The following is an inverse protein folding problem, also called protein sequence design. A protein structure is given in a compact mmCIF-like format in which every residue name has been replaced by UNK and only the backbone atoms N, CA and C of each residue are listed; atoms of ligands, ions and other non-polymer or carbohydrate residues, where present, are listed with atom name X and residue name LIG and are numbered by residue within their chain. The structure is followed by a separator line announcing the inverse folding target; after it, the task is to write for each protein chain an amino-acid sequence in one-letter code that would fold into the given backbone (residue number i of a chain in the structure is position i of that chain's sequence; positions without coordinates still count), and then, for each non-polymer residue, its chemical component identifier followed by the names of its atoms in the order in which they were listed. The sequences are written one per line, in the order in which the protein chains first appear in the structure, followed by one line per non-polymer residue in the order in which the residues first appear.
data_IF_725014688625
#
_entry.id   IF_725014688625
#
_cell.length_a   1.000
_cell.length_b   1.000
_cell.length_c   1.000
_cell.angle_alpha   90.00
_cell.angle_beta   90.00
_cell.angle_gamma   90.00
#
_symmetry.space_group_name_H-M   'P 1'
#
loop_
_entity.id
_entity.type
_entity.pdbx_description
1 polymer ?
#
# COMPACT_ATOMS: atom_id res chain seq x y z
N UNK A 1 5.81 -5.67 6.16
CA UNK A 1 4.85 -4.17 6.60
C UNK A 1 5.69 -4.52 8.12
N UNK A 2 5.36 -3.29 8.61
CA UNK A 2 5.52 -3.03 10.02
C UNK A 2 4.60 -3.64 11.26
N UNK A 3 4.33 -3.70 12.73
CA UNK A 3 3.74 -4.01 13.46
C UNK A 3 2.15 -3.41 12.88
N UNK A 4 2.29 -2.24 12.85
CA UNK A 4 1.09 -1.37 12.34
C UNK A 4 0.54 -1.23 10.93
N UNK A 5 1.25 -3.02 10.09
CA UNK A 5 0.81 -2.84 8.41
C UNK A 5 1.32 -1.67 7.46
N UNK A 6 2.65 -1.04 8.25
CA UNK A 6 2.95 -0.01 7.14
C UNK A 6 3.73 -0.60 6.36
N UNK A 7 3.65 -0.37 5.60
CA UNK A 7 4.75 -0.71 4.42
C UNK A 7 5.65 0.38 3.82
N UNK A 8 6.89 -0.30 2.96
CA UNK A 8 7.97 1.60 3.06
C UNK A 8 6.89 2.17 2.63
N UNK A 9 6.21 2.53 1.04
CA UNK A 9 5.64 3.39 1.00
C UNK A 9 4.53 4.33 2.21
N UNK A 10 4.03 3.47 2.98
CA UNK A 10 3.39 4.24 3.63
C UNK A 10 4.61 5.07 4.78
N UNK A 11 5.98 4.32 5.32
CA UNK A 11 6.95 5.11 6.13
C UNK A 11 7.33 5.95 5.12
N UNK A 12 7.50 5.97 3.98
CA UNK A 12 8.46 7.05 3.22
C UNK A 12 7.82 8.75 2.92
N UNK A 13 6.27 8.73 2.97
CA UNK A 13 5.48 9.53 2.64
C UNK A 13 5.85 10.08 4.18
N UNK A 14 5.63 9.84 4.66
CA UNK A 14 5.78 10.63 6.49
C UNK A 14 7.67 11.54 6.62
N UNK A 15 8.37 11.42 5.71
CA UNK A 15 9.70 11.73 5.74
C UNK A 15 9.46 13.08 5.91
N UNK A 16 9.48 14.05 6.61
CA UNK A 16 9.84 15.08 7.09
C UNK A 16 11.24 15.68 7.18
N UNK A 17 12.25 15.10 6.84
CA UNK A 17 13.13 15.99 6.83
C UNK A 17 13.63 17.28 5.45
N UNK A 18 14.05 17.97 5.35
CA UNK A 18 14.01 19.09 4.74
C UNK A 18 14.21 18.98 2.96
N UNK A 19 13.54 19.88 2.60
CA UNK A 19 12.61 19.39 1.09
C UNK A 19 13.96 19.22 -0.27
N UNK A 20 15.46 19.61 0.14
CA UNK A 20 16.09 19.68 -0.51
C UNK A 20 16.43 18.05 -0.98
N UNK A 21 15.67 17.24 -0.99
CA UNK A 21 15.37 15.97 -1.19
C UNK A 21 14.19 15.27 -2.36
N UNK A 22 13.96 16.52 -3.38
CA UNK A 22 13.03 15.69 -3.90
C UNK A 22 13.56 14.61 -4.87
N UNK A 23 14.99 14.59 -5.24
CA UNK A 23 14.89 13.70 -5.89
C UNK A 23 15.12 12.51 -5.28
N UNK A 24 15.94 12.25 -4.22
CA UNK A 24 16.28 11.50 -3.53
C UNK A 24 14.25 10.63 -3.26
N UNK A 25 13.37 11.40 -2.71
CA UNK A 25 12.20 11.22 -2.48
C UNK A 25 11.58 10.72 -3.74
N UNK A 26 12.14 11.25 -4.44
CA UNK A 26 11.12 10.52 -6.03
C UNK A 26 11.57 9.35 -6.27
N UNK A 27 13.27 9.36 -6.10
CA UNK A 27 13.77 7.95 -6.40
C UNK A 27 13.55 6.55 -5.29
N UNK A 28 13.37 6.89 -4.15
CA UNK A 28 12.87 5.64 -3.48
C UNK A 28 11.57 5.05 -3.63
N UNK A 29 10.44 6.51 -3.95
CA UNK A 29 9.50 6.20 -4.25
C UNK A 29 9.17 5.22 -5.61
N UNK A 30 10.19 6.14 -6.33
CA UNK A 30 9.95 5.19 -7.97
C UNK A 30 10.63 3.65 -7.75
N UNK A 31 11.68 3.62 -7.27
CA UNK A 31 12.30 2.16 -7.04
C UNK A 31 11.33 1.23 -5.90
N UNK A 32 10.34 1.97 -4.98
CA UNK A 32 9.59 0.81 -4.30
C UNK A 32 8.88 0.36 -5.17
N UNK A 33 8.05 1.17 -6.07
CA UNK A 33 6.85 0.79 -6.96
C UNK A 33 7.27 0.41 -8.27
N UNK A 34 8.64 0.58 -9.26
CA UNK A 34 8.79 -0.72 -9.74
C UNK A 34 9.44 -1.93 -9.73
N UNK A 35 9.78 -2.16 -8.09
CA UNK A 35 10.11 -3.47 -7.51
C UNK A 35 8.89 -3.74 -7.14
N UNK A 36 7.78 -3.39 -7.68
CA UNK A 36 6.77 -4.37 -7.34
C UNK A 36 5.72 -3.58 -5.34
N UNK A 37 6.51 -2.66 -5.23
CA UNK A 37 5.39 -2.42 -3.73
C UNK A 37 3.90 -1.20 -4.37
N UNK A 38 2.89 -2.10 -3.50
CA UNK A 38 1.68 -1.90 -3.85
C UNK A 38 1.50 -0.33 -3.25
N UNK A 39 0.43 0.26 -3.81
CA UNK A 39 -0.06 1.58 -3.70
C UNK A 39 -1.05 1.32 -3.09
N UNK A 40 -1.72 0.45 -3.12
CA UNK A 40 -3.32 -0.04 -2.53
C UNK A 40 -3.71 -0.88 -1.16
N UNK A 41 -2.21 -1.01 -0.41
CA UNK A 41 -1.87 -2.01 0.41
C UNK A 41 -2.42 -0.70 1.58
N UNK A 42 -3.26 -1.21 2.70
CA UNK A 42 -3.77 -0.49 3.82
C UNK A 42 -3.06 -1.04 4.94
N UNK A 43 -2.78 0.21 5.95
CA UNK A 43 -2.44 -0.40 7.00
C UNK A 43 -3.43 -0.59 7.97
N UNK A 44 -3.32 -0.95 9.01
CA UNK A 44 -4.24 -0.98 10.01
C UNK A 44 -5.14 -0.13 10.24
N UNK A 45 -4.94 0.57 9.86
CA UNK A 45 -6.11 2.02 9.87
C UNK A 45 -6.43 2.07 8.92
N UNK A 46 -6.51 0.79 7.79
CA UNK A 46 -7.54 0.97 6.23
C UNK A 46 -7.16 2.22 5.59
N UNK A 47 -5.80 2.78 5.72
CA UNK A 47 -5.33 3.84 5.33
C UNK A 47 -4.15 2.96 3.92
N UNK A 48 -4.21 3.50 2.61
CA UNK A 48 -3.23 3.26 2.06
C UNK A 48 -1.97 4.51 1.80
N UNK A 49 -0.95 4.11 0.97
CA UNK A 49 0.25 4.97 1.26
C UNK A 49 -0.14 6.80 1.21
N UNK A 50 -1.10 6.45 0.08
CA UNK A 50 -1.41 8.25 -0.15
C UNK A 50 -2.30 8.72 0.90
N UNK A 51 -3.06 8.10 1.52
CA UNK A 51 -3.86 8.35 2.57
C UNK A 51 -3.01 8.92 4.12
N UNK A 52 -2.31 8.43 3.80
CA UNK A 52 -1.11 8.45 5.18
C UNK A 52 -0.29 9.41 5.15
N UNK A 53 -0.50 10.15 3.56
CA UNK A 53 0.53 10.78 3.45
C UNK A 53 0.07 12.83 3.94
N UNK A 54 0.50 13.47 4.12
CA UNK A 54 -0.10 14.99 4.60
C UNK A 54 0.22 15.52 3.36
N UNK A 55 -1.28 16.30 3.61
CA UNK A 55 -2.00 17.30 1.96
C UNK A 55 -1.12 18.45 1.24
N UNK A 56 -0.79 18.38 0.60
CA UNK A 56 -0.15 19.25 -0.39
C UNK A 56 1.55 18.73 0.10
N UNK A 57 1.75 17.58 0.16
CA UNK A 57 3.80 17.00 0.31
C UNK A 57 3.49 16.78 -0.74
N UNK A 58 5.10 16.63 -1.03
CA UNK A 58 5.79 16.66 -2.15
C UNK A 58 5.75 14.95 -2.35
N UNK A 59 5.62 14.20 -1.72
CA UNK A 59 5.45 12.70 -1.39
C UNK A 59 3.87 12.65 -1.61
N UNK A 60 2.76 13.43 -1.96
CA UNK A 60 1.57 13.25 -1.96
C UNK A 60 1.24 13.06 -3.78
N UNK A 61 2.18 14.58 -4.24
CA UNK A 61 2.27 14.71 -5.56
C UNK A 61 2.81 13.30 -6.31
N UNK A 62 4.18 13.26 -5.84
CA UNK A 62 4.42 11.76 -6.44
C UNK A 62 3.61 10.46 -6.25
N UNK A 63 3.06 10.24 -5.27
CA UNK A 63 2.36 8.84 -5.12
C UNK A 63 1.05 9.04 -6.64
N UNK A 64 0.56 10.17 -6.36
CA UNK A 64 -0.50 10.50 -7.54
C UNK A 64 -0.31 10.62 -9.00
N UNK A 65 0.82 10.91 -8.90
CA UNK A 65 1.32 10.80 -10.63
C UNK A 65 2.15 9.60 -11.31
N UNK A 66 2.20 8.79 -9.97
CA UNK A 66 3.03 7.53 -10.17
C UNK A 66 1.99 6.18 -9.86
N UNK A 67 0.90 6.60 -9.55
CA UNK A 67 -0.43 5.54 -9.57
C UNK A 67 -0.58 4.61 -10.12
N UNK A 68 -0.05 3.32 -10.40
CA UNK A 68 -0.32 2.21 -11.31
C UNK A 68 -1.25 1.01 -10.53
N UNK A 69 -2.15 1.13 -10.44
CA UNK A 69 -2.82 -0.65 -9.81
C UNK A 69 -2.90 -1.39 -10.94
N UNK A 70 -2.35 -2.61 -10.59
CA UNK A 70 -2.35 -3.70 -11.54
C UNK A 70 -4.11 -4.16 -11.38
N UNK A 71 -4.25 -5.06 -12.72
CA UNK A 71 -5.44 -5.84 -12.30
C UNK A 71 -5.48 -6.66 -11.61
N UNK A 72 -4.45 -7.50 -10.67
CA UNK A 72 -4.52 -8.55 -9.58
C UNK A 72 -4.80 -7.60 -8.28
N UNK A 73 -4.15 -6.91 -7.94
CA UNK A 73 -4.53 -5.65 -6.90
C UNK A 73 -6.04 -5.20 -6.93
N UNK A 74 -6.17 -4.60 -7.96
CA UNK A 74 -8.02 -4.52 -8.36
C UNK A 74 -8.91 -5.97 -7.96
N UNK A 75 -8.51 -6.62 -8.16
CA UNK A 75 -9.47 -8.27 -8.10
C UNK A 75 -8.87 -8.65 -6.43
N UNK A 76 -8.01 -8.46 -6.31
CA UNK A 76 -7.91 -8.28 -4.19
C UNK A 76 -8.31 -7.91 -3.21
N UNK A 77 -8.37 -6.25 -3.85
CA UNK A 77 -9.29 -5.39 -3.36
C UNK A 77 -10.72 -5.57 -3.21
N UNK A 78 -11.24 -6.08 -4.72
CA UNK A 78 -12.45 -6.02 -4.40
C UNK A 78 -13.02 -7.81 -3.85
N UNK A 79 -12.34 -8.47 -3.84
CA UNK A 79 -12.44 -10.01 -2.70
C UNK A 79 -12.21 -9.14 -1.15
N UNK A 80 -11.54 -8.16 -0.94
CA UNK A 80 -11.56 -8.06 0.42
C UNK A 80 -12.60 -7.14 0.76
N UNK A 81 -13.31 -6.17 -0.18
CA UNK A 81 -13.63 -5.06 0.01
C UNK A 81 -15.77 -5.62 0.55
N UNK A 82 -15.60 -6.72 -0.62
CA UNK A 82 -16.60 -7.48 -0.52
C UNK A 82 -16.78 -8.45 0.42
N UNK A 83 -15.85 -9.00 1.27
CA UNK A 83 -15.43 -9.95 2.08
C UNK A 83 -16.04 -11.08 1.64
N UNK A 84 -15.26 -11.84 0.50
CA UNK A 84 -15.68 -12.95 -0.44
C UNK A 84 -14.98 -13.66 0.10
N UNK A 85 -15.57 -14.92 0.46
CA UNK A 85 -14.30 -16.48 0.92
C UNK A 85 -13.03 -16.66 -0.23
N UNK A 86 -12.06 -16.64 0.29
CA UNK A 86 -11.41 -17.02 -0.67
C UNK A 86 -9.91 -18.24 0.18
N UNK A 87 -10.07 -18.22 0.86
CA UNK A 87 -9.67 -19.33 1.66
C UNK A 87 -10.10 -20.59 1.37
N UNK A 88 -8.78 -21.59 1.12
CA UNK A 88 -9.18 -22.88 0.43
C UNK A 88 -9.83 -23.12 -1.13
N UNK A 89 -10.21 -21.78 -1.86
CA UNK A 89 -10.45 -21.94 -2.96
C UNK A 89 -9.34 -21.46 -4.14
N UNK A 90 -8.43 -20.46 -3.59
CA UNK A 90 -7.72 -20.17 -4.80
C UNK A 90 -5.97 -20.44 -4.14
N UNK A 91 -4.75 -20.98 -4.75
CA UNK A 91 -4.04 -21.09 -4.88
C UNK A 91 -3.47 -20.39 -3.04
N UNK A 92 -2.69 -21.65 -2.65
CA UNK A 92 -2.44 -20.87 -1.49
C UNK A 92 -1.03 -19.19 -1.47
N UNK A 93 -0.39 -19.41 -2.61
CA UNK A 93 0.21 -18.26 -3.12
C UNK A 93 -0.47 -16.62 -3.05
N UNK A 94 -2.07 -17.08 -3.56
CA UNK A 94 -2.62 -15.82 -4.14
C UNK A 94 -3.76 -15.44 -2.50
N UNK A 95 -3.76 -16.41 -1.66
CA UNK A 95 -4.82 -15.74 -0.69
C UNK A 95 -3.49 -15.11 0.09
N UNK A 96 -2.24 -15.31 0.54
CA UNK A 96 -1.41 -14.05 0.96
C UNK A 96 -1.58 -12.74 -0.04
N UNK A 97 -1.44 -13.14 -0.99
CA UNK A 97 -1.36 -11.90 -1.85
C UNK A 97 -3.01 -10.87 -2.00
N UNK A 98 -3.67 -11.60 -1.53
CA UNK A 98 -5.34 -11.26 -1.53
C UNK A 98 -4.92 -10.77 0.00
N UNK A 99 -4.38 -11.11 1.31
CA UNK A 99 -4.76 -10.72 2.06
C UNK A 99 -3.67 -9.38 2.17
N UNK A 100 -2.69 -8.91 1.91
CA UNK A 100 -2.11 -7.59 1.68
C UNK A 100 -3.29 -6.25 1.12
N UNK A 101 -4.45 -6.55 0.55
CA UNK A 101 -5.33 -5.42 0.42
C UNK A 101 -6.33 -5.67 1.06
N UNK A 102 -6.17 -5.61 2.25
CA UNK A 102 -6.91 -4.91 2.79
C UNK A 102 -6.67 -5.36 4.51
N UNK A 103 -7.37 -4.65 5.04
CA UNK A 103 -7.13 -4.53 7.16
C UNK A 103 -6.81 -5.89 7.11
N UNK A 104 -6.00 -6.19 7.95
CA UNK A 104 -5.61 -7.35 7.80
C UNK A 104 -6.97 -8.50 8.82
N UNK A 105 -6.88 -10.00 8.98
CA UNK A 105 -7.41 -10.25 9.83
C UNK A 105 -7.89 -9.78 11.51
N UNK A 106 -9.06 -9.00 12.02
CA UNK A 106 -9.23 -9.06 13.05
C UNK A 106 -9.84 -10.53 13.48
N UNK A 107 -8.80 -11.11 14.55
CA UNK A 107 -9.45 -12.00 15.03
C UNK A 107 -10.47 -11.67 16.20
N UNK A 108 -11.60 -12.76 16.16
CA UNK A 108 -12.80 -12.42 16.66
C UNK A 108 -11.90 -13.30 17.92
N UNK A 109 -11.60 -12.34 19.46
CA UNK A 109 -11.66 -12.69 20.46
C UNK A 109 -13.29 -13.88 20.89
#
# INVERSE_FOLDING_TARGET
MDYERNTPLHVIVNYHKPISDFLTLHSIITDLTEAGAHLDCVNKRGETPLDSSATGSVAEIILKTQMKLSLKCMAANAVKHHKLTYQGQVPQALESFIELHGPGIVKKA
#
